data_IF_283289389683
#
_entry.id   IF_283289389683
#
_cell.length_a   1.000
_cell.length_b   1.000
_cell.length_c   1.000
_cell.angle_alpha   90.00
_cell.angle_beta   90.00
_cell.angle_gamma   90.00
#
_symmetry.space_group_name_H-M   'P 1'
#
loop_
_entity.id
_entity.type
_entity.pdbx_description
1 polymer ?
#
# COMPACT_ATOMS: atom_id res chain seq x y z
N UNK A 1 21.75 18.85 58.55
CA UNK A 1 22.07 18.76 56.90
C UNK A 1 21.51 17.03 56.91
N UNK A 2 20.47 17.28 55.52
CA UNK A 2 20.10 15.59 55.02
C UNK A 2 20.72 15.44 53.81
N UNK A 3 21.77 14.20 54.38
CA UNK A 3 22.50 13.97 52.82
C UNK A 3 21.55 12.68 52.12
N UNK A 4 20.99 13.50 50.95
CA UNK A 4 20.91 12.78 49.98
C UNK A 4 21.29 11.45 49.49
N UNK A 5 21.02 10.29 50.10
CA UNK A 5 21.59 9.17 49.27
C UNK A 5 21.06 8.62 48.32
N UNK A 6 22.03 9.57 46.78
CA UNK A 6 21.62 9.20 45.87
C UNK A 6 21.55 7.51 45.29
N UNK A 7 20.41 6.83 44.69
CA UNK A 7 20.44 5.03 44.64
C UNK A 7 21.32 4.65 43.87
N UNK A 8 22.09 3.88 44.30
CA UNK A 8 22.53 2.81 43.35
C UNK A 8 22.22 2.28 42.65
N UNK A 9 22.18 2.72 41.66
CA UNK A 9 22.06 1.76 40.54
C UNK A 9 22.82 0.30 40.48
N UNK A 10 22.18 -0.75 40.45
CA UNK A 10 22.84 -1.66 40.48
C UNK A 10 23.39 -2.17 39.05
N UNK A 11 24.47 -2.66 38.66
CA UNK A 11 25.20 -2.88 37.52
C UNK A 11 24.21 -4.16 36.74
N UNK A 12 23.95 -4.84 37.35
CA UNK A 12 22.54 -5.72 36.90
C UNK A 12 21.63 -4.92 35.92
N UNK A 13 21.17 -4.18 36.43
CA UNK A 13 19.94 -3.68 36.22
C UNK A 13 20.30 -2.46 34.78
N UNK A 14 21.36 -1.99 35.09
CA UNK A 14 22.20 -1.30 33.30
C UNK A 14 22.29 -2.27 32.71
N UNK A 15 22.71 -3.72 32.95
CA UNK A 15 23.10 -4.68 32.09
C UNK A 15 21.91 -4.95 30.86
N UNK A 16 20.89 -5.33 31.69
CA UNK A 16 19.23 -5.51 31.80
C UNK A 16 18.97 -4.49 30.66
N UNK A 17 19.43 -3.24 30.95
CA UNK A 17 18.75 -2.02 30.17
C UNK A 17 19.30 -1.65 28.86
N UNK A 18 20.65 -2.02 28.75
CA UNK A 18 21.46 -1.98 27.72
C UNK A 18 20.84 -3.36 26.77
N UNK A 19 20.81 -4.68 27.49
CA UNK A 19 20.25 -6.02 26.22
C UNK A 19 19.03 -5.34 26.07
N UNK A 20 17.69 -4.96 26.53
CA UNK A 20 16.85 -4.57 26.12
C UNK A 20 16.55 -3.07 24.96
N UNK A 21 17.93 -2.23 25.33
CA UNK A 21 17.90 -1.24 24.11
C UNK A 21 18.46 -1.97 22.94
N UNK A 22 19.00 -2.78 23.00
CA UNK A 22 19.54 -3.85 22.19
C UNK A 22 18.57 -4.27 20.87
N UNK A 23 17.88 -4.91 21.93
CA UNK A 23 16.65 -5.71 20.91
C UNK A 23 15.55 -4.98 20.26
N UNK A 24 15.40 -3.63 21.12
CA UNK A 24 14.75 -2.48 20.70
C UNK A 24 15.21 -1.93 19.42
N UNK A 25 16.56 -1.83 19.20
CA UNK A 25 17.26 -1.28 18.57
C UNK A 25 17.27 -2.19 17.21
N UNK A 26 17.75 -3.47 17.43
CA UNK A 26 17.34 -4.35 16.33
C UNK A 26 15.77 -4.48 15.29
N UNK A 27 14.82 -4.22 16.58
CA UNK A 27 13.23 -4.27 16.30
C UNK A 27 13.04 -3.54 15.05
N UNK A 28 13.60 -1.78 15.66
CA UNK A 28 13.45 -0.73 14.72
C UNK A 28 13.69 -0.66 13.58
N UNK A 29 15.26 -1.59 13.00
CA UNK A 29 15.90 -1.59 12.18
C UNK A 29 15.13 -2.85 11.30
N UNK A 30 14.43 -3.45 11.81
CA UNK A 30 13.54 -4.90 11.20
C UNK A 30 12.31 -3.98 10.62
N UNK A 31 11.51 -3.42 11.80
CA UNK A 31 10.48 -2.72 11.41
C UNK A 31 10.97 -1.47 10.53
N UNK A 32 11.00 -1.48 9.12
CA UNK A 32 11.01 -0.58 8.08
C UNK A 32 9.75 0.68 8.19
N UNK A 33 9.76 1.32 8.56
CA UNK A 33 8.43 2.63 8.60
C UNK A 33 7.67 2.61 7.34
N UNK A 34 6.63 1.54 7.15
CA UNK A 34 5.91 1.85 6.31
C UNK A 34 5.24 3.69 6.11
N UNK A 35 5.59 4.94 6.56
CA UNK A 35 5.19 5.88 6.71
C UNK A 35 5.13 6.17 5.27
N UNK A 36 4.03 5.41 4.83
CA UNK A 36 2.96 6.97 3.69
C UNK A 36 1.29 6.18 4.30
N UNK A 37 0.92 6.06 5.53
CA UNK A 37 -0.51 6.62 5.39
C UNK A 37 -0.67 7.94 5.71
N UNK A 38 -1.04 8.31 4.14
CA UNK A 38 -1.61 9.59 4.26
C UNK A 38 -2.83 8.94 4.63
N UNK A 39 -3.50 9.65 5.31
CA UNK A 39 -5.28 10.03 5.48
C UNK A 39 -5.71 10.25 4.65
N UNK A 40 -6.35 9.57 4.27
CA UNK A 40 -7.66 10.07 3.06
C UNK A 40 -8.79 9.95 3.63
N UNK A 41 -9.05 10.75 4.71
CA UNK A 41 -10.03 11.64 5.46
C UNK A 41 -10.48 13.13 4.61
N UNK A 42 -10.03 13.28 3.84
CA UNK A 42 -10.54 14.62 2.92
C UNK A 42 -10.35 14.66 1.57
N UNK A 43 -11.15 14.91 0.57
CA UNK A 43 -12.20 15.70 0.86
C UNK A 43 -13.55 14.99 0.06
N UNK A 44 -15.03 15.27 0.61
CA UNK A 44 -16.26 15.44 -0.02
C UNK A 44 -16.19 16.44 -0.63
N UNK A 45 -16.23 16.60 -1.95
CA UNK A 45 -15.84 17.78 -2.64
C UNK A 45 -14.97 18.10 -3.40
N UNK A 46 -14.48 17.47 -4.28
CA UNK A 46 -14.13 18.37 -5.26
C UNK A 46 -14.23 17.59 -6.37
N UNK A 47 -15.02 18.01 -7.87
CA UNK A 47 -14.33 18.10 -8.88
C UNK A 47 -13.16 18.06 -9.55
N UNK A 48 -12.17 17.65 -8.63
CA UNK A 48 -10.63 18.12 -9.48
C UNK A 48 -10.95 16.97 -10.75
N UNK A 49 -10.45 17.86 -11.93
CA UNK A 49 -10.31 16.86 -13.03
C UNK A 49 -8.71 17.11 -13.09
N UNK A 50 -8.35 15.74 -12.48
CA UNK A 50 -6.88 14.96 -12.38
C UNK A 50 -6.47 15.02 -14.11
N UNK A 51 -6.49 16.09 -15.23
CA UNK A 51 -6.08 15.38 -16.48
C UNK A 51 -4.92 14.96 -16.35
N UNK A 52 -4.67 13.56 -16.03
CA UNK A 52 -3.14 12.74 -15.80
C UNK A 52 -3.07 12.36 -18.00
N UNK A 53 -2.03 13.54 -18.37
CA UNK A 53 -1.81 12.89 -20.23
C UNK A 53 -1.61 11.53 -19.53
N UNK A 54 -1.75 11.05 -20.51
CA UNK A 54 -1.49 9.47 -21.49
C UNK A 54 -1.75 8.24 -20.82
N UNK A 55 -2.85 7.31 -20.59
CA UNK A 55 -2.53 5.89 -20.21
C UNK A 55 -3.56 6.03 -18.83
N UNK A 56 -4.61 6.56 -18.73
CA UNK A 56 -4.97 5.97 -17.23
C UNK A 56 -5.83 5.07 -17.57
N UNK A 57 -5.57 3.67 -16.96
CA UNK A 57 -6.63 2.47 -16.88
C UNK A 57 -7.66 2.19 -15.54
N UNK A 58 -8.57 2.17 -15.91
CA UNK A 58 -9.47 1.12 -14.79
C UNK A 58 -9.04 -0.15 -15.10
N UNK A 59 -9.09 -0.80 -13.69
CA UNK A 59 -9.12 -2.23 -13.74
C UNK A 59 -10.63 -2.30 -12.94
N UNK A 60 -11.01 -3.15 -13.17
CA UNK A 60 -12.76 -3.61 -12.43
C UNK A 60 -12.74 -4.71 -12.15
N UNK A 61 -12.87 -5.33 -10.70
CA UNK A 61 -13.44 -6.78 -10.01
C UNK A 61 -14.43 -7.08 -11.09
N UNK A 62 -14.63 -8.39 -11.77
CA UNK A 62 -15.66 -9.04 -11.76
C UNK A 62 -15.84 -10.05 -11.11
N UNK A 63 -17.14 -10.95 -12.13
CA UNK A 63 -17.64 -12.24 -11.12
C UNK A 63 -16.20 -13.86 -11.46
N UNK A 64 -15.93 -13.39 -12.40
CA UNK A 64 -14.86 -14.53 -13.30
C UNK A 64 -13.64 -14.02 -13.05
N UNK A 65 -13.21 -12.67 -12.59
CA UNK A 65 -11.63 -12.43 -12.64
C UNK A 65 -11.74 -10.72 -12.74
N UNK A 66 -11.29 -10.31 -14.03
CA UNK A 66 -10.71 -8.49 -13.73
C UNK A 66 -10.68 -8.30 -15.24
N UNK A 67 -11.75 -7.03 -15.52
CA UNK A 67 -11.81 -5.95 -16.41
C UNK A 67 -10.57 -4.75 -16.37
N UNK A 68 -10.21 -4.56 -18.30
CA UNK A 68 -9.08 -3.68 -17.69
C UNK A 68 -9.92 -2.85 -19.39
N UNK A 69 -10.01 -1.43 -18.53
CA UNK A 69 -10.57 -0.57 -19.49
C UNK A 69 -9.86 0.93 -19.63
N UNK A 70 -9.79 1.08 -20.93
CA UNK A 70 -9.05 2.32 -21.54
C UNK A 70 -9.93 3.60 -21.77
N UNK A 71 -9.60 4.51 -21.40
CA UNK A 71 -10.55 5.81 -21.76
C UNK A 71 -11.94 4.95 -21.83
N UNK A 72 -12.61 4.34 -20.68
CA UNK A 72 -13.43 4.09 -20.68
C UNK A 72 -14.38 3.35 -21.89
N UNK A 73 -13.17 2.24 -22.45
CA UNK A 73 -13.44 1.58 -23.44
C UNK A 73 -13.03 0.12 -23.26
N UNK A 74 -13.67 -1.25 -22.89
CA UNK A 74 -12.93 -2.06 -22.40
C UNK A 74 -12.03 -3.12 -23.57
N UNK A 75 -10.34 -3.25 -23.06
CA UNK A 75 -9.54 -3.26 -23.94
C UNK A 75 -9.17 -4.56 -23.85
N UNK A 76 -9.62 -5.04 -22.19
CA UNK A 76 -9.19 -6.74 -21.98
C UNK A 76 -9.93 -7.01 -21.01
N UNK A 77 -9.62 -8.36 -20.90
CA UNK A 77 -10.54 -9.53 -19.73
C UNK A 77 -9.79 -10.55 -19.56
N UNK A 78 -9.74 -10.70 -18.13
CA UNK A 78 -8.90 -11.78 -17.87
C UNK A 78 -8.77 -12.00 -16.01
N UNK A 79 -8.14 -13.42 -15.95
CA UNK A 79 -7.26 -13.46 -14.57
C UNK A 79 -6.07 -12.30 -14.43
N UNK A 80 -6.02 -12.80 -12.91
CA UNK A 80 -5.15 -11.43 -12.14
C UNK A 80 -3.94 -11.78 -13.15
N UNK A 81 -3.40 -12.99 -13.19
CA UNK A 81 -1.86 -13.08 -14.16
C UNK A 81 -2.20 -12.60 -15.53
N UNK A 82 -3.34 -12.59 -16.06
CA UNK A 82 -3.32 -12.02 -17.47
C UNK A 82 -2.99 -10.06 -17.11
N UNK A 83 -3.32 -9.68 -16.34
CA UNK A 83 -4.13 -8.37 -15.86
C UNK A 83 -2.33 -7.91 -15.41
N UNK A 84 -1.80 -8.46 -15.08
CA UNK A 84 -0.27 -8.68 -14.05
C UNK A 84 0.94 -8.44 -15.52
N UNK A 85 0.31 -9.29 -16.61
CA UNK A 85 1.25 -9.39 -18.11
C UNK A 85 0.66 -8.23 -18.60
N UNK A 86 -0.37 -8.13 -18.73
CA UNK A 86 -1.17 -7.13 -19.07
C UNK A 86 -0.34 -5.14 -18.82
N UNK A 87 0.02 -5.23 -17.42
CA UNK A 87 0.30 -4.30 -16.64
C UNK A 87 1.51 -4.11 -17.35
N UNK A 88 2.72 -5.15 -16.74
CA UNK A 88 3.83 -5.32 -17.15
C UNK A 88 4.46 -4.94 -19.25
N UNK A 89 3.37 -5.06 -19.44
CA UNK A 89 3.65 -4.90 -21.41
C UNK A 89 2.82 -2.98 -21.61
N UNK A 90 2.23 -3.02 -21.23
CA UNK A 90 1.97 -1.72 -21.22
C UNK A 90 2.16 -0.48 -20.29
N UNK A 91 2.74 -0.78 -19.40
CA UNK A 91 3.26 -0.25 -18.82
C UNK A 91 2.40 1.44 -18.64
N UNK A 92 1.65 1.50 -17.92
CA UNK A 92 0.40 2.54 -17.56
C UNK A 92 1.25 3.68 -16.69
N UNK A 93 0.77 4.78 -16.99
CA UNK A 93 1.40 6.10 -16.02
C UNK A 93 0.44 5.78 -14.10
N UNK A 94 -0.91 5.47 -14.74
CA UNK A 94 -1.84 5.68 -13.96
C UNK A 94 -3.45 4.48 -13.47
N UNK A 95 -2.97 3.42 -12.92
CA UNK A 95 -4.17 2.35 -13.01
C UNK A 95 -4.84 2.84 -11.72
N UNK A 96 -6.34 2.99 -12.17
CA UNK A 96 -7.58 2.85 -10.84
C UNK A 96 -8.14 1.57 -11.00
N UNK A 97 -8.18 0.83 -9.63
CA UNK A 97 -8.91 -0.46 -9.10
C UNK A 97 -10.07 -0.13 -8.46
N UNK A 98 -11.36 -0.70 -9.10
CA UNK A 98 -12.34 -0.97 -8.28
C UNK A 98 -12.24 -2.68 -8.14
N UNK A 99 -12.64 -2.70 -6.26
CA UNK A 99 -12.66 -3.99 -5.72
C UNK A 99 -13.75 -4.10 -5.22
N UNK A 100 -14.42 -5.92 -5.76
CA UNK A 100 -15.94 -5.88 -5.03
C UNK A 100 -15.17 -7.06 -3.82
N UNK A 101 -16.53 -6.87 -2.66
CA UNK A 101 -16.18 -7.25 -1.64
C UNK A 101 -15.71 -9.33 -1.51
N UNK A 102 -16.39 -9.69 -2.78
CA UNK A 102 -15.75 -11.09 -2.97
C UNK A 102 -14.24 -11.38 -4.07
N UNK A 103 -13.81 -10.13 -4.17
CA UNK A 103 -12.42 -10.47 -4.64
C UNK A 103 -11.11 -10.41 -3.50
N UNK A 104 -10.49 -11.77 -3.53
CA UNK A 104 -9.50 -12.03 -3.49
C UNK A 104 -8.81 -11.00 -2.65
N UNK A 105 -8.56 -10.86 -1.31
CA UNK A 105 -6.99 -9.94 -0.99
C UNK A 105 -5.51 -9.86 -2.01
N UNK A 106 -5.33 -11.19 -2.19
CA UNK A 106 -4.21 -11.77 -3.04
C UNK A 106 -4.24 -10.96 -3.86
N UNK A 107 -5.52 -11.56 -4.87
CA UNK A 107 -4.62 -10.76 -6.57
C UNK A 107 -4.98 -9.44 -6.53
N UNK A 108 -5.89 -8.56 -5.52
CA UNK A 108 -5.70 -7.36 -5.31
C UNK A 108 -4.24 -6.87 -4.80
N UNK A 109 -3.98 -7.68 -4.03
CA UNK A 109 -2.07 -7.00 -3.39
C UNK A 109 -1.27 -7.61 -4.77
N UNK A 110 -1.17 -8.46 -5.85
CA UNK A 110 -0.80 -9.20 -6.77
C UNK A 110 -0.65 -7.66 -7.76
N UNK A 111 -1.65 -7.56 -7.83
CA UNK A 111 -1.93 -6.47 -9.36
C UNK A 111 -0.98 -4.94 -8.80
N UNK A 112 -1.63 -4.38 -7.06
CA UNK A 112 -1.21 -3.67 -6.72
C UNK A 112 0.56 -3.17 -6.60
N UNK A 113 0.92 -4.86 -5.96
CA UNK A 113 2.68 -4.78 -6.18
C UNK A 113 3.35 -4.54 -7.67
N UNK A 114 2.80 -5.45 -8.39
CA UNK A 114 3.06 -5.26 -9.99
C UNK A 114 3.26 -3.31 -10.58
N UNK A 115 2.33 -3.12 -10.49
CA UNK A 115 2.15 -1.35 -10.97
C UNK A 115 3.24 -0.64 -9.63
N UNK A 116 3.46 -1.00 -8.36
CA UNK A 116 4.20 -0.61 -7.51
C UNK A 116 5.70 -0.61 -8.10
N UNK A 117 6.02 -1.68 -8.86
CA UNK A 117 7.20 -2.25 -9.18
C UNK A 117 8.01 -1.17 -10.01
N UNK A 118 6.55 -0.79 -11.30
CA UNK A 118 6.97 -0.35 -12.44
C UNK A 118 6.63 1.00 -12.47
N UNK A 119 6.75 1.72 -11.14
CA UNK A 119 6.45 3.26 -11.03
C UNK A 119 5.08 3.92 -11.33
N UNK A 120 3.88 2.47 -11.89
CA UNK A 120 2.79 3.71 -12.20
C UNK A 120 1.63 4.01 -10.54
N UNK A 121 1.31 5.22 -10.75
CA UNK A 121 0.31 5.63 -9.68
C UNK A 121 -0.78 4.81 -9.48
N UNK A 122 -0.84 5.01 -8.79
CA UNK A 122 -2.30 3.75 -8.43
C UNK A 122 -3.23 4.43 -7.34
N UNK A 123 -4.10 4.31 -7.81
CA UNK A 123 -5.56 4.29 -7.26
C UNK A 123 -6.32 3.22 -6.50
N UNK A 124 -7.34 2.66 -5.72
CA UNK A 124 -8.25 2.04 -5.38
C UNK A 124 -9.44 2.67 -4.84
N UNK A 125 -10.39 1.91 -4.87
CA UNK A 125 -11.97 2.22 -4.36
C UNK A 125 -13.12 0.47 -4.03
N UNK A 126 -13.60 0.59 -2.50
CA UNK A 126 -14.43 -0.33 -3.00
C UNK A 126 -15.49 -0.40 -2.99
N UNK A 127 -16.04 -1.51 -4.10
CA UNK A 127 -17.71 -1.40 -4.54
C UNK A 127 -18.27 -2.42 -3.77
N UNK A 128 -19.35 -1.26 -3.01
CA UNK A 128 -20.36 -2.60 -1.20
C UNK A 128 -21.59 -2.56 -2.50
N UNK A 129 -21.85 -4.25 -2.11
CA UNK A 129 -23.21 -4.28 -3.05
C UNK A 129 -24.24 -3.85 -3.06
#
# INVERSE_FOLDING_TARGET
>A
MRKTKEGAFSAAFVDVFFNLMVIFLILTLISEPSSSYQDLRTERNSKGSYETRDISVEIKAIQDGWLVKLKGKEVFRGQTKDVISWINRTSPSAISVTIKSNTTLRDFLAIYETAQRIGTVFFYQMEER
#
